data_IF_893742536986
#
_entry.id   IF_893742536986
#
_cell.length_a   1.000
_cell.length_b   1.000
_cell.length_c   1.000
_cell.angle_alpha   90.00
_cell.angle_beta   90.00
_cell.angle_gamma   90.00
#
_symmetry.space_group_name_H-M   'P 1'
#
loop_
_entity.id
_entity.type
_entity.pdbx_description
1 polymer ?
#
# COMPACT_ATOMS: atom_id res chain seq x y z
N UNK A 1 -5.26 12.62 36.06
CA UNK A 1 -4.78 12.69 35.19
C UNK A 1 -5.12 11.96 34.23
N UNK A 2 -6.07 11.12 33.99
CA UNK A 2 -6.35 9.64 33.86
C UNK A 2 -7.54 9.83 32.34
N UNK A 3 -6.68 10.18 31.16
CA UNK A 3 -8.39 9.81 30.49
C UNK A 3 -7.72 9.93 28.74
N UNK A 4 -6.47 8.59 28.53
CA UNK A 4 -6.82 8.11 27.54
C UNK A 4 -6.50 6.51 26.96
N UNK A 5 -7.01 5.96 27.76
CA UNK A 5 -6.93 4.32 27.47
C UNK A 5 -8.53 3.50 27.66
N UNK A 6 -9.67 4.48 26.94
CA UNK A 6 -10.84 4.21 26.70
C UNK A 6 -11.33 4.11 25.46
N UNK A 7 -10.78 3.78 24.42
CA UNK A 7 -11.16 3.55 22.85
C UNK A 7 -12.12 2.32 23.13
N UNK A 8 -13.64 2.67 22.72
CA UNK A 8 -14.44 1.63 23.07
C UNK A 8 -14.53 0.85 21.47
N UNK A 9 -15.13 -1.02 22.40
CA UNK A 9 -15.12 -2.25 21.40
C UNK A 9 -16.21 -1.71 19.80
N UNK A 10 -15.02 -0.70 19.45
CA UNK A 10 -15.85 -0.91 17.52
C UNK A 10 -15.19 -1.66 16.66
N UNK A 11 -15.86 -2.82 16.76
CA UNK A 11 -16.01 -3.29 15.80
C UNK A 11 -15.32 -3.69 14.67
N UNK A 12 -14.70 -4.84 14.50
CA UNK A 12 -14.49 -5.55 13.01
C UNK A 12 -14.79 -5.34 12.23
N UNK A 13 -15.52 -3.90 11.52
CA UNK A 13 -16.97 -4.26 11.04
C UNK A 13 -16.60 -4.18 9.60
N UNK A 14 -15.98 -3.71 8.38
CA UNK A 14 -16.33 -3.44 7.11
C UNK A 14 -16.39 -4.65 6.44
N UNK A 15 -14.91 -5.72 6.52
CA UNK A 15 -14.75 -6.74 5.54
C UNK A 15 -16.02 -8.09 6.50
N UNK A 16 -15.70 -7.99 7.56
CA UNK A 16 -16.60 -8.75 8.70
C UNK A 16 -18.29 -8.85 8.42
N UNK A 17 -18.53 -7.16 8.37
CA UNK A 17 -19.58 -7.03 7.95
C UNK A 17 -20.06 -7.37 6.84
N UNK A 18 -19.78 -6.96 5.52
CA UNK A 18 -19.46 -7.47 4.02
C UNK A 18 -19.11 -8.26 4.00
N UNK A 19 -18.61 -9.60 4.69
CA UNK A 19 -19.40 -10.82 4.44
C UNK A 19 -20.24 -11.74 5.41
N UNK A 20 -21.05 -10.18 6.79
CA UNK A 20 -21.60 -10.85 7.14
C UNK A 20 -23.04 -10.48 6.50
N UNK A 21 -23.50 -10.12 5.73
CA UNK A 21 -24.07 -9.39 4.71
C UNK A 21 -24.24 -10.45 3.63
N UNK A 22 -22.71 -10.40 3.18
CA UNK A 22 -22.67 -11.42 1.50
C UNK A 22 -23.37 -12.66 2.13
N UNK A 23 -22.44 -13.40 3.10
CA UNK A 23 -23.10 -14.73 3.49
C UNK A 23 -24.16 -14.83 4.23
N UNK A 24 -24.90 -13.53 4.32
CA UNK A 24 -26.09 -14.37 4.63
C UNK A 24 -27.33 -14.53 3.43
N UNK A 25 -26.66 -14.08 2.36
CA UNK A 25 -27.37 -14.13 0.58
C UNK A 25 -27.21 -15.50 0.24
N UNK A 26 -27.87 -16.87 1.06
CA UNK A 26 -28.21 -18.26 0.52
C UNK A 26 -27.70 -18.11 -1.07
N UNK A 27 -27.16 -19.02 -1.49
CA UNK A 27 -27.13 -19.66 -2.88
C UNK A 27 -28.03 -20.24 -3.56
N UNK A 28 -28.07 -20.07 -4.79
CA UNK A 28 -29.56 -20.98 -5.47
C UNK A 28 -29.40 -22.48 -5.02
N UNK A 29 -28.33 -22.84 -4.43
CA UNK A 29 -28.32 -24.37 -4.12
C UNK A 29 -27.82 -24.45 -1.92
N UNK A 30 -28.44 -23.15 -1.49
CA UNK A 30 -29.14 -23.39 0.10
C UNK A 30 -28.06 -23.70 0.78
N UNK A 31 -26.34 -23.43 0.16
CA UNK A 31 -25.56 -23.47 1.02
C UNK A 31 -24.82 -22.27 2.06
N UNK A 32 -25.68 -21.72 3.10
CA UNK A 32 -25.32 -21.11 3.89
C UNK A 32 -23.73 -21.09 4.03
N UNK A 33 -22.62 -20.36 4.07
CA UNK A 33 -21.33 -19.94 4.12
C UNK A 33 -21.44 -19.58 5.91
N UNK A 34 -20.95 -20.38 6.61
CA UNK A 34 -20.74 -20.51 8.32
C UNK A 34 -19.85 -19.46 8.50
N UNK A 35 -19.77 -17.93 8.72
CA UNK A 35 -19.08 -17.05 9.70
C UNK A 35 -18.52 -17.66 10.34
N UNK A 36 -17.13 -18.05 10.51
CA UNK A 36 -16.20 -18.56 11.62
C UNK A 36 -15.43 -17.63 12.53
N UNK A 37 -15.95 -17.37 13.48
CA UNK A 37 -15.24 -15.94 13.88
C UNK A 37 -13.94 -16.17 13.83
N UNK A 38 -13.29 -16.80 14.24
CA UNK A 38 -12.01 -17.35 14.37
C UNK A 38 -10.89 -18.05 13.09
N UNK A 39 -12.26 -18.26 12.08
CA UNK A 39 -11.11 -18.01 10.34
C UNK A 39 -10.96 -16.55 9.96
N UNK A 40 -10.26 -16.38 9.24
CA UNK A 40 -10.26 -15.48 8.24
C UNK A 40 -10.80 -16.07 6.66
N UNK A 41 -12.26 -15.36 6.44
CA UNK A 41 -13.08 -15.90 4.99
C UNK A 41 -12.20 -15.73 3.75
N UNK A 42 -11.34 -16.90 3.50
CA UNK A 42 -10.23 -16.58 2.11
C UNK A 42 -11.39 -16.84 1.03
N UNK A 43 -12.94 -17.08 1.18
CA UNK A 43 -13.37 -17.72 -0.03
C UNK A 43 -14.17 -16.78 -0.38
N UNK A 44 -13.99 -15.29 -0.04
CA UNK A 44 -14.64 -13.95 -0.21
C UNK A 44 -14.17 -13.65 -1.48
N UNK A 45 -14.80 -12.91 -2.47
CA UNK A 45 -14.45 -12.14 -3.75
C UNK A 45 -14.68 -10.51 -2.91
N UNK A 46 -12.93 -10.07 -2.62
CA UNK A 46 -13.12 -8.89 -2.01
C UNK A 46 -13.53 -7.73 -2.94
N UNK A 47 -13.03 -7.98 -4.57
CA UNK A 47 -13.07 -7.37 -5.44
C UNK A 47 -14.71 -6.73 -6.08
N UNK A 48 -15.17 -7.91 -6.12
CA UNK A 48 -16.48 -7.88 -6.17
C UNK A 48 -17.50 -6.80 -4.91
N UNK A 49 -17.07 -7.35 -3.69
CA UNK A 49 -17.37 -6.51 -2.69
C UNK A 49 -17.64 -4.93 -3.46
N UNK A 50 -15.95 -4.89 -3.26
CA UNK A 50 -15.43 -3.43 -3.35
C UNK A 50 -16.34 -2.45 -4.61
N UNK A 51 -16.44 -3.68 -5.87
CA UNK A 51 -17.83 -3.08 -6.91
C UNK A 51 -18.83 -2.89 -6.78
N UNK A 52 -19.44 -3.36 -5.46
CA UNK A 52 -21.05 -3.20 -5.49
C UNK A 52 -21.00 -2.20 -3.93
N UNK A 53 -20.08 -2.25 -2.89
CA UNK A 53 -20.47 -1.50 -1.92
C UNK A 53 -19.28 -0.61 -1.96
N UNK A 54 -18.46 0.12 -2.11
CA UNK A 54 -17.61 1.42 -2.35
C UNK A 54 -18.33 2.05 -3.46
N UNK A 55 -19.30 1.92 -4.24
CA UNK A 55 -19.85 2.99 -5.17
C UNK A 55 -21.83 2.80 -4.11
N UNK A 56 -22.00 2.44 -3.08
CA UNK A 56 -23.03 2.73 -2.51
C UNK A 56 -22.86 3.67 -1.74
N UNK A 57 -23.98 3.47 -0.95
CA UNK A 57 -23.68 4.99 0.12
C UNK A 57 -23.29 4.89 1.19
N UNK A 58 -21.93 4.19 1.25
CA UNK A 58 -21.36 3.95 2.39
C UNK A 58 -20.33 4.27 2.90
N UNK A 59 -20.58 4.84 4.24
CA UNK A 59 -19.40 5.80 4.65
C UNK A 59 -18.02 5.42 4.54
N UNK A 60 -17.02 5.78 4.25
CA UNK A 60 -15.64 5.20 4.61
C UNK A 60 -15.47 5.28 5.70
N UNK A 61 -14.88 4.44 6.75
CA UNK A 61 -14.34 4.37 7.45
C UNK A 61 -12.76 4.95 7.87
N UNK A 62 -12.03 4.82 7.07
CA UNK A 62 -10.74 5.61 6.64
C UNK A 62 -11.33 7.14 6.07
N UNK A 63 -10.62 8.24 6.40
CA UNK A 63 -10.94 9.16 5.56
C UNK A 63 -9.61 9.78 5.56
N UNK A 64 -8.70 9.55 4.35
CA UNK A 64 -7.22 9.72 4.34
C UNK A 64 -7.24 10.87 3.89
N UNK A 65 -7.22 12.26 5.26
CA UNK A 65 -6.69 13.60 4.56
C UNK A 65 -5.50 14.15 4.40
N UNK A 66 -4.48 13.35 3.62
CA UNK A 66 -2.93 13.40 3.73
C UNK A 66 -2.94 14.80 3.05
N UNK A 67 -2.12 15.48 3.99
CA UNK A 67 -1.37 16.66 3.80
C UNK A 67 -0.50 16.42 3.30
N UNK A 68 0.26 16.88 2.10
CA UNK A 68 1.81 16.46 1.22
C UNK A 68 2.41 17.95 1.95
N UNK A 69 3.31 17.52 2.47
CA UNK A 69 4.26 18.77 2.89
C UNK A 69 5.60 18.96 1.86
N UNK A 70 5.71 17.60 1.72
CA UNK A 70 6.79 17.87 0.57
C UNK A 70 5.83 17.01 -0.57
N UNK A 71 5.58 17.69 -2.08
CA UNK A 71 4.82 17.27 -2.88
C UNK A 71 5.47 17.09 -4.14
N UNK A 72 5.79 15.73 -4.92
CA UNK A 72 6.83 16.25 -6.10
C UNK A 72 5.72 16.58 -7.44
N UNK A 73 4.84 17.01 -7.53
CA UNK A 73 3.43 17.47 -8.40
C UNK A 73 3.97 17.33 -9.93
N UNK A 74 5.28 17.49 -9.86
CA UNK A 74 5.78 17.59 -11.54
C UNK A 74 6.53 16.37 -11.94
N UNK A 75 6.82 15.51 -11.36
CA UNK A 75 7.32 13.74 -11.43
C UNK A 75 6.81 13.27 -12.48
N UNK A 76 5.00 13.22 -12.86
CA UNK A 76 4.66 12.31 -13.87
C UNK A 76 4.29 13.65 -14.89
N UNK A 77 4.19 15.24 -14.96
CA UNK A 77 3.90 16.27 -15.75
C UNK A 77 4.29 16.07 -16.90
N UNK A 78 5.50 15.47 -17.63
CA UNK A 78 5.69 15.28 -19.24
C UNK A 78 4.80 14.57 -19.65
N UNK A 79 5.25 14.64 -21.10
CA UNK A 79 4.59 14.15 -22.64
C UNK A 79 4.92 12.07 -22.35
N UNK A 80 6.14 12.31 -21.47
CA UNK A 80 6.62 10.55 -21.55
C UNK A 80 5.27 9.51 -21.01
N UNK A 81 5.92 8.85 -22.05
CA UNK A 81 5.00 7.44 -21.39
C UNK A 81 5.64 6.93 -20.44
N UNK A 82 5.35 7.18 -19.03
CA UNK A 82 5.29 6.41 -18.04
C UNK A 82 4.97 5.06 -18.15
N UNK A 83 6.03 3.87 -18.21
CA UNK A 83 6.26 2.24 -17.83
C UNK A 83 6.05 1.67 -16.69
N UNK A 84 6.34 2.28 -16.07
CA UNK A 84 6.55 1.52 -14.40
C UNK A 84 6.92 3.15 -13.23
N UNK A 85 5.90 3.25 -12.05
CA UNK A 85 6.40 3.77 -11.38
C UNK A 85 6.97 3.28 -10.24
N UNK A 86 7.76 3.92 -9.60
CA UNK A 86 8.28 3.29 -8.23
C UNK A 86 7.87 4.06 -7.40
N UNK A 87 7.20 3.74 -6.26
CA UNK A 87 6.89 3.72 -4.44
C UNK A 87 7.71 3.46 -3.77
N UNK A 88 8.97 4.04 -3.94
CA UNK A 88 9.92 3.59 -2.18
C UNK A 88 9.82 3.85 -1.12
N UNK A 89 9.20 3.05 -0.70
CA UNK A 89 9.07 3.04 1.34
C UNK A 89 10.64 3.45 1.76
N UNK A 90 10.93 4.61 2.21
CA UNK A 90 12.41 4.74 2.88
C UNK A 90 12.18 5.36 4.52
N UNK A 91 13.17 5.63 4.77
CA UNK A 91 12.94 6.42 5.97
C UNK A 91 13.98 7.58 5.78
N UNK A 92 12.95 8.77 6.78
CA UNK A 92 13.99 10.32 6.21
C UNK A 92 15.49 10.11 6.49
N UNK A 93 15.92 9.63 7.28
CA UNK A 93 17.57 9.29 7.45
C UNK A 93 18.49 8.64 6.73
N UNK A 94 17.45 7.43 5.61
CA UNK A 94 18.57 6.87 4.30
C UNK A 94 18.66 7.64 3.19
N UNK A 95 19.25 8.99 3.68
CA UNK A 95 19.93 9.51 2.52
C UNK A 95 20.72 8.92 1.14
N UNK A 96 21.82 8.44 1.51
CA UNK A 96 23.01 7.22 0.43
C UNK A 96 21.94 6.30 0.23
N UNK A 97 21.14 5.30 0.69
CA UNK A 97 20.56 4.94 0.05
C UNK A 97 19.65 5.03 -0.88
N UNK A 98 19.00 6.57 -1.25
CA UNK A 98 18.38 6.97 -1.81
C UNK A 98 19.19 7.41 -2.95
N UNK A 99 20.25 7.98 -2.79
CA UNK A 99 21.42 8.49 -3.78
C UNK A 99 21.69 6.93 -4.71
N UNK A 100 22.07 5.62 -4.21
CA UNK A 100 22.05 4.76 -4.95
C UNK A 100 21.04 4.34 -5.62
N UNK A 101 19.53 4.58 -5.09
CA UNK A 101 18.47 4.14 -5.62
C UNK A 101 18.87 5.07 -6.93
N UNK A 102 19.00 6.43 -6.99
CA UNK A 102 19.27 7.66 -8.15
C UNK A 102 20.11 7.07 -9.30
N UNK A 103 21.14 6.94 -8.48
CA UNK A 103 22.37 6.14 -9.60
C UNK A 103 22.27 4.49 -10.24
N UNK A 104 20.91 3.94 -9.83
CA UNK A 104 21.57 2.75 -10.54
C UNK A 104 20.02 2.57 -11.05
N UNK A 105 18.73 2.23 -10.30
CA UNK A 105 17.21 1.76 -10.35
C UNK A 105 16.45 2.42 -10.95
N UNK A 106 16.73 3.96 -10.53
CA UNK A 106 16.09 5.26 -11.29
C UNK A 106 16.51 6.36 -12.13
N UNK A 107 17.95 5.98 -12.41
CA UNK A 107 18.25 6.88 -13.51
C UNK A 107 17.44 7.04 -15.46
N UNK A 108 16.81 8.51 -15.03
CA UNK A 108 16.15 8.69 -16.06
C UNK A 108 16.66 8.83 -16.99
N UNK A 109 18.08 9.15 -17.65
CA UNK A 109 18.78 8.57 -18.93
C UNK A 109 18.80 7.43 -19.15
N UNK A 110 18.84 6.07 -18.41
CA UNK A 110 19.10 4.83 -19.00
C UNK A 110 17.42 4.28 -18.72
N UNK A 111 16.56 4.88 -18.38
CA UNK A 111 15.32 4.71 -18.12
C UNK A 111 14.30 5.61 -18.17
N UNK A 112 14.59 5.81 -19.10
CA UNK A 112 13.36 7.07 -20.02
C UNK A 112 11.74 7.05 -19.41
N UNK A 113 11.28 5.62 -19.04
CA UNK A 113 10.08 4.88 -19.12
C UNK A 113 9.68 4.75 -17.74
N UNK A 114 11.06 4.85 -16.98
CA UNK A 114 10.36 4.83 -15.31
C UNK A 114 10.56 6.02 -14.63
N UNK A 115 9.47 6.37 -13.70
CA UNK A 115 9.39 7.30 -12.66
C UNK A 115 9.46 6.57 -11.46
N UNK A 116 9.91 7.62 -10.42
CA UNK A 116 9.84 7.37 -8.74
C UNK A 116 9.85 8.28 -8.21
N UNK A 117 9.14 7.52 -6.76
CA UNK A 117 9.40 8.85 -5.55
C UNK A 117 9.75 7.61 -4.79
N UNK A 118 10.10 8.48 -3.34
CA UNK A 118 10.08 8.08 -2.05
C UNK A 118 8.88 8.82 -1.14
N UNK A 119 8.35 7.99 -0.51
CA UNK A 119 7.13 7.96 0.25
C UNK A 119 7.68 7.91 1.68
N UNK A 120 7.49 9.12 2.11
CA UNK A 120 8.12 8.78 3.85
C UNK A 120 6.97 9.69 4.76
N UNK A 121 6.78 9.43 5.75
CA UNK A 121 6.30 10.29 7.39
C UNK A 121 7.33 10.93 7.74
N UNK A 122 6.82 12.28 8.74
CA UNK A 122 7.54 13.66 9.37
C UNK A 122 8.30 12.42 10.19
N UNK A 123 9.49 12.52 10.00
CA UNK A 123 10.77 12.57 11.09
C UNK A 123 10.24 12.93 12.75
N UNK A 124 11.32 12.49 13.29
CA UNK A 124 10.99 12.92 14.84
C UNK A 124 11.88 13.93 15.11
N UNK A 125 12.90 14.57 13.96
CA UNK A 125 13.62 15.68 14.45
C UNK A 125 13.53 16.43 13.36
N UNK A 126 13.49 17.88 13.59
CA UNK A 126 13.60 18.79 12.82
C UNK A 126 14.50 19.44 11.69
N UNK A 127 16.13 18.99 12.34
CA UNK A 127 16.93 18.98 12.15
C UNK A 127 16.86 17.84 10.38
N UNK A 128 16.15 16.51 10.35
CA UNK A 128 15.73 16.00 9.94
C UNK A 128 15.06 15.97 8.72
N UNK A 129 14.36 16.80 8.79
CA UNK A 129 13.14 17.27 8.01
C UNK A 129 14.21 18.61 6.95
N UNK A 130 14.77 19.19 7.77
CA UNK A 130 15.43 20.55 6.52
C UNK A 130 16.26 19.65 5.88
N UNK A 131 17.21 18.59 6.44
CA UNK A 131 17.63 17.80 5.50
C UNK A 131 17.17 17.36 4.36
N UNK A 132 16.15 16.66 4.48
CA UNK A 132 14.91 16.13 3.62
C UNK A 132 14.77 16.84 2.46
N UNK A 133 14.47 18.45 3.03
CA UNK A 133 14.11 19.22 2.06
C UNK A 133 14.82 19.77 1.18
N UNK A 134 15.93 19.79 1.55
CA UNK A 134 17.42 20.23 0.62
C UNK A 134 17.46 19.15 -0.39
N UNK A 135 17.63 17.63 0.36
CA UNK A 135 17.23 16.34 -1.03
C UNK A 135 16.05 16.69 -1.72
N UNK A 136 15.39 17.11 -0.84
CA UNK A 136 14.17 16.96 -2.46
C UNK A 136 14.42 18.28 -3.27
N UNK A 137 15.40 19.75 -2.84
CA UNK A 137 15.74 20.07 -4.15
C UNK A 137 16.79 20.09 -4.98
N UNK A 138 17.34 18.71 -4.38
CA UNK A 138 18.57 18.03 -5.28
C UNK A 138 18.11 16.93 -5.88
N UNK A 139 16.76 16.62 -5.83
CA UNK A 139 16.63 15.13 -6.24
C UNK A 139 14.97 15.05 -6.61
N UNK A 140 14.76 15.19 -7.05
CA UNK A 140 12.43 15.02 -7.28
C UNK A 140 12.11 13.93 -6.77
N UNK A 141 11.03 13.69 -6.44
CA UNK A 141 10.49 12.93 -6.23
C UNK A 141 9.92 12.42 -4.81
N UNK A 142 10.30 13.47 -4.19
CA UNK A 142 9.92 13.45 -2.37
C UNK A 142 8.66 13.53 -1.96
N UNK A 143 7.82 12.78 -1.48
CA UNK A 143 6.61 12.60 -0.89
C UNK A 143 6.58 12.23 0.21
N UNK A 144 6.49 13.75 1.23
CA UNK A 144 6.88 13.93 2.74
C UNK A 144 5.31 13.93 2.98
N UNK A 145 4.45 13.24 3.79
CA UNK A 145 3.15 13.21 4.50
C UNK A 145 3.20 13.12 5.56
N UNK A 146 2.18 13.98 5.82
CA UNK A 146 1.42 14.22 7.72
C UNK A 146 1.46 13.45 8.84
N UNK A 147 1.98 12.02 8.45
CA UNK A 147 1.69 11.07 9.52
C UNK A 147 3.34 11.11 9.86
N UNK A 148 3.68 10.36 11.39
CA UNK A 148 4.78 9.95 12.12
C UNK A 148 5.19 8.71 11.44
N UNK A 149 6.40 9.02 10.90
CA UNK A 149 7.02 7.97 10.14
C UNK A 149 8.18 6.77 11.10
N UNK A 150 7.09 5.89 11.11
CA UNK A 150 7.64 4.65 12.22
C UNK A 150 7.31 3.61 11.70
N UNK A 151 7.20 2.30 12.18
CA UNK A 151 6.82 0.99 11.47
C UNK A 151 5.64 0.38 11.70
N UNK A 152 4.43 1.07 12.90
CA UNK A 152 3.34 0.88 13.06
C UNK A 152 2.71 1.71 11.80
N UNK A 153 3.48 2.64 10.99
CA UNK A 153 2.69 3.08 10.00
C UNK A 153 2.84 3.11 8.86
N UNK A 154 3.66 1.95 8.47
CA UNK A 154 3.86 1.35 6.86
C UNK A 154 2.77 0.92 6.09
N UNK A 155 1.60 0.48 7.04
CA UNK A 155 0.39 0.65 6.21
C UNK A 155 -0.04 2.11 5.32
N UNK A 156 -0.42 3.51 6.39
CA UNK A 156 -0.17 4.76 6.17
C UNK A 156 0.88 4.94 4.59
N UNK A 157 2.31 4.88 4.56
CA UNK A 157 3.29 4.94 4.06
C UNK A 157 2.70 4.52 2.81
N UNK A 158 2.41 2.95 2.55
CA UNK A 158 1.68 2.41 1.55
C UNK A 158 0.73 2.44 0.54
N UNK A 159 -0.12 3.34 1.50
CA UNK A 159 -1.81 3.71 0.74
C UNK A 159 -1.45 5.12 0.09
N UNK A 160 -0.79 6.14 0.81
CA UNK A 160 -0.33 7.69 1.01
C UNK A 160 0.70 7.27 -0.50
N UNK A 161 1.80 6.59 -0.62
CA UNK A 161 2.48 6.59 -1.88
C UNK A 161 2.11 5.74 -3.29
N UNK A 162 0.56 5.22 -2.66
CA UNK A 162 -0.17 4.23 -3.36
C UNK A 162 -1.14 5.40 -4.45
N UNK A 163 -2.31 6.18 -3.12
CA UNK A 163 -3.01 7.28 -3.75
C UNK A 163 -2.23 8.25 -4.24
N UNK A 164 -1.01 8.76 -4.37
CA UNK A 164 -0.27 9.88 -4.95
C UNK A 164 -0.13 9.64 -5.86
N UNK A 165 0.62 7.98 -6.23
CA UNK A 165 0.46 7.20 -7.57
C UNK A 165 -0.55 7.62 -8.38
N UNK A 166 -2.14 7.61 -8.16
CA UNK A 166 -3.25 7.37 -8.87
C UNK A 166 -3.28 8.78 -9.02
N UNK A 167 -3.16 10.12 -8.40
CA UNK A 167 -3.69 11.77 -8.32
C UNK A 167 -2.79 12.10 -9.42
N UNK A 168 -1.48 11.49 -9.34
CA UNK A 168 -0.34 12.43 -10.07
C UNK A 168 0.35 11.56 -11.26
N UNK A 169 0.58 10.58 -10.92
CA UNK A 169 1.05 9.40 -12.17
C UNK A 169 -0.06 8.45 -13.05
N UNK A 170 -1.38 8.65 -13.35
CA UNK A 170 -2.35 8.17 -13.03
C UNK A 170 -2.14 7.63 -14.79
N UNK A 171 -1.21 7.91 -15.59
CA UNK A 171 -1.22 7.27 -16.94
C UNK A 171 0.02 6.04 -16.82
N UNK A 172 0.68 6.01 -15.45
CA UNK A 172 1.56 4.91 -15.60
C UNK A 172 0.80 3.55 -15.43
N UNK A 173 1.80 2.63 -16.31
CA UNK A 173 0.77 1.25 -16.38
C UNK A 173 0.60 0.47 -15.43
N UNK A 174 2.14 0.63 -14.57
CA UNK A 174 2.42 -0.30 -13.72
C UNK A 174 3.00 0.65 -12.65
N UNK A 175 2.82 0.11 -11.65
CA UNK A 175 3.49 0.66 -10.28
C UNK A 175 4.25 -0.10 -9.58
N UNK A 176 5.19 -0.02 -9.05
CA UNK A 176 5.90 -0.94 -8.51
C UNK A 176 6.47 -0.32 -6.61
N UNK A 177 5.61 -0.91 -5.63
CA UNK A 177 5.92 -0.44 -3.94
C UNK A 177 6.93 -1.41 -3.50
N UNK A 178 8.27 -0.57 -3.36
CA UNK A 178 9.44 -1.19 -2.91
C UNK A 178 9.76 -0.43 -1.72
N UNK A 179 10.58 -1.35 -0.94
CA UNK A 179 11.62 -0.57 0.54
C UNK A 179 12.83 0.01 -0.22
N UNK A 180 13.36 0.32 0.59
CA UNK A 180 14.77 1.39 0.42
C UNK A 180 16.05 0.42 0.22
N UNK A 181 15.71 -0.78 0.98
CA UNK A 181 16.75 -2.00 1.02
C UNK A 181 16.98 -3.30 -0.17
N UNK A 182 15.67 -2.64 -0.99
CA UNK A 182 15.88 -4.18 -2.13
C UNK A 182 16.29 -3.46 -3.42
N UNK A 183 17.41 -3.97 -4.26
CA UNK A 183 17.81 -3.55 -5.38
C UNK A 183 16.46 -4.36 -6.30
N UNK A 184 16.28 -3.65 -7.85
CA UNK A 184 15.42 -4.17 -8.90
C UNK A 184 16.18 -3.73 -9.82
N UNK A 185 16.33 -4.76 -10.96
CA UNK A 185 17.13 -4.67 -12.13
C UNK A 185 15.86 -4.14 -13.14
N UNK A 186 16.06 -3.11 -13.08
CA UNK A 186 14.54 -2.25 -13.94
C UNK A 186 14.78 -2.95 -15.57
N UNK A 187 16.08 -3.48 -15.75
CA UNK A 187 15.74 -3.82 -17.85
C UNK A 187 15.12 -4.92 -17.67
N UNK A 188 15.35 -5.71 -16.47
CA UNK A 188 14.63 -7.25 -16.35
C UNK A 188 13.18 -7.04 -16.43
N UNK A 189 12.47 -5.95 -15.16
CA UNK A 189 11.61 -5.85 -14.83
C UNK A 189 10.92 -5.15 -15.92
N UNK A 190 11.66 -4.56 -16.88
CA UNK A 190 10.77 -3.86 -17.99
C UNK A 190 10.34 -4.92 -18.88
N UNK A 191 11.20 -5.66 -19.01
CA UNK A 191 11.38 -7.26 -19.89
C UNK A 191 10.52 -8.01 -19.52
N UNK A 192 10.09 -7.82 -18.15
CA UNK A 192 9.43 -9.20 -18.10
C UNK A 192 7.71 -8.54 -18.04
N UNK A 193 7.37 -7.24 -17.75
CA UNK A 193 6.44 -6.64 -18.52
C UNK A 193 5.76 -6.48 -19.65
N UNK A 194 6.85 -6.30 -20.22
CA UNK A 194 6.58 -6.23 -21.97
C UNK A 194 5.67 -7.37 -22.46
N UNK A 195 6.30 -8.40 -21.07
CA UNK A 195 6.11 -10.12 -21.95
C UNK A 195 4.63 -11.04 -21.36
N UNK A 196 3.94 -9.65 -20.21
CA UNK A 196 3.03 -9.61 -19.86
C UNK A 196 1.76 -9.93 -20.79
N UNK A 197 1.12 -11.39 -21.40
CA UNK A 197 -0.21 -11.17 -21.86
C UNK A 197 -0.95 -10.32 -21.22
N UNK A 198 -1.87 -9.05 -22.85
CA UNK A 198 -2.61 -8.27 -22.58
C UNK A 198 -4.19 -8.30 -21.38
N UNK A 199 -4.63 -9.34 -21.28
CA UNK A 199 -5.79 -10.11 -20.37
C UNK A 199 -5.20 -9.82 -19.17
N UNK A 200 -3.98 -10.24 -18.91
CA UNK A 200 -3.27 -10.23 -17.38
C UNK A 200 -3.32 -8.64 -16.70
N UNK A 201 -3.11 -7.73 -17.81
CA UNK A 201 -2.19 -6.43 -17.24
C UNK A 201 -3.58 -5.65 -16.49
N UNK A 202 -4.36 -5.58 -16.76
CA UNK A 202 -5.51 -4.65 -15.99
C UNK A 202 -5.58 -5.50 -15.01
N UNK A 203 -5.54 -6.70 -14.46
CA UNK A 203 -5.74 -7.09 -12.81
C UNK A 203 -4.48 -7.24 -11.89
N UNK A 204 -3.33 -7.25 -12.85
CA UNK A 204 -1.57 -7.60 -12.25
C UNK A 204 -1.83 -6.78 -10.93
N UNK A 205 -1.33 -8.39 -10.63
CA UNK A 205 -0.85 -7.70 -9.10
C UNK A 205 0.66 -9.44 -8.78
N UNK A 206 1.39 -8.84 -8.33
CA UNK A 206 2.66 -10.18 -8.30
C UNK A 206 3.67 -9.57 -7.26
N UNK A 207 4.00 -10.08 -6.44
CA UNK A 207 5.42 -10.73 -5.63
C UNK A 207 5.33 -11.80 -4.87
N UNK A 208 6.23 -11.79 -3.46
CA UNK A 208 6.09 -13.20 -3.05
C UNK A 208 5.12 -13.93 -2.50
N UNK A 209 4.19 -14.09 -2.85
CA UNK A 209 3.08 -15.37 -2.31
C UNK A 209 3.36 -15.76 -0.67
N UNK A 210 2.79 -15.08 0.47
CA UNK A 210 2.91 -16.26 1.57
C UNK A 210 1.39 -17.06 2.07
N UNK A 211 1.26 -17.64 2.13
CA UNK A 211 0.38 -18.44 2.94
C UNK A 211 0.16 -18.93 3.91
N UNK A 212 -0.70 -19.22 4.68
CA UNK A 212 -0.81 -19.76 6.40
C UNK A 212 0.26 -19.56 7.36
N UNK A 213 0.31 -18.38 6.79
CA UNK A 213 1.36 -17.30 8.16
C UNK A 213 0.31 -16.92 9.81
N UNK A 214 0.82 -16.56 10.50
CA UNK A 214 0.13 -16.40 11.22
C UNK A 214 0.89 -15.28 11.90
N UNK A 215 -0.16 -14.51 13.24
CA UNK A 215 0.22 -13.64 13.86
C UNK A 215 1.10 -13.82 14.43
N UNK A 216 2.31 -13.29 15.30
CA UNK A 216 3.31 -13.25 16.52
C UNK A 216 2.65 -12.46 17.21
N UNK A 217 2.55 -13.68 18.39
CA UNK A 217 1.62 -13.52 19.79
C UNK A 217 2.69 -13.01 20.60
N UNK A 218 3.88 -13.17 20.18
CA UNK A 218 5.06 -12.71 21.28
C UNK A 218 5.79 -11.19 21.45
N UNK A 219 4.91 -10.85 22.63
CA UNK A 219 5.23 -8.97 23.12
C UNK A 219 6.51 -8.48 22.55
N UNK A 220 7.98 -9.46 22.82
CA UNK A 220 9.18 -8.57 22.58
C UNK A 220 9.62 -8.78 21.25
N UNK A 221 8.45 -9.21 20.18
CA UNK A 221 8.90 -9.44 18.89
C UNK A 221 8.84 -8.18 17.97
N UNK A 222 9.72 -7.56 17.12
CA UNK A 222 9.30 -6.47 16.28
C UNK A 222 7.67 -6.81 15.63
N UNK A 223 7.05 -7.86 15.28
CA UNK A 223 6.06 -8.24 14.47
C UNK A 223 4.91 -8.35 15.03
N UNK A 224 4.98 -8.49 16.82
CA UNK A 224 4.18 -8.93 17.75
C UNK A 224 3.04 -8.27 17.41
N UNK A 225 1.44 -8.91 17.23
CA UNK A 225 0.31 -8.58 16.69
C UNK A 225 -0.56 -9.40 17.99
N UNK A 226 -1.48 -8.32 18.58
CA UNK A 226 -1.81 -8.91 19.73
C UNK A 226 -3.36 -9.34 19.44
N UNK A 227 -3.84 -10.21 20.00
CA UNK A 227 -5.41 -10.94 19.96
C UNK A 227 -6.36 -9.50 19.18
N UNK A 228 -6.56 -8.69 20.42
CA UNK A 228 -7.39 -7.25 20.47
C UNK A 228 -7.58 -6.51 19.13
N UNK A 229 -5.83 -6.95 18.64
CA UNK A 229 -5.92 -6.53 17.07
C UNK A 229 -6.03 -6.79 15.95
N UNK A 230 -5.73 -8.36 16.03
CA UNK A 230 -5.76 -9.30 15.14
C UNK A 230 -6.43 -10.62 16.15
N UNK A 231 -8.09 -10.72 15.94
CA UNK A 231 -8.13 -12.16 16.49
C UNK A 231 -8.03 -13.62 15.82
N UNK A 232 -8.31 -13.47 14.16
CA UNK A 232 -8.02 -14.40 13.34
C UNK A 232 -6.68 -15.26 14.02
N UNK A 233 -6.78 -16.79 13.22
CA UNK A 233 -5.30 -17.75 14.15
C UNK A 233 -3.96 -17.43 12.72
N UNK A 234 -4.46 -16.91 11.85
CA UNK A 234 -3.87 -17.06 10.88
C UNK A 234 -4.63 -15.66 9.28
N UNK A 235 -3.29 -15.14 9.32
CA UNK A 235 -3.02 -13.97 8.03
C UNK A 235 -3.98 -14.17 6.85
N UNK A 236 -4.69 -13.65 5.85
CA UNK A 236 -5.06 -14.14 4.34
C UNK A 236 -3.59 -14.41 3.75
N UNK A 237 -3.96 -14.84 2.49
CA UNK A 237 -2.74 -14.95 1.52
C UNK A 237 -2.58 -13.06 1.19
N UNK A 238 -1.52 -13.03 1.47
CA UNK A 238 -0.65 -11.71 1.12
C UNK A 238 0.42 -11.84 0.52
N UNK A 239 0.88 -10.62 -0.20
CA UNK A 239 2.11 -10.20 -1.14
C UNK A 239 3.12 -9.95 0.01
N UNK A 240 4.00 -10.44 0.20
CA UNK A 240 5.46 -9.62 1.16
C UNK A 240 5.49 -8.27 0.84
N UNK A 241 4.98 -6.96 1.83
CA UNK A 241 5.05 -5.66 1.21
C UNK A 241 6.91 -5.18 0.98
N UNK A 242 7.80 -6.09 0.86
CA UNK A 242 9.07 -5.88 0.27
C UNK A 242 9.20 -5.29 -1.44
N UNK A 243 8.36 -6.02 -1.88
CA UNK A 243 8.64 -6.22 -3.43
C UNK A 243 6.92 -6.49 -3.61
N UNK A 244 6.24 -5.00 -4.72
CA UNK A 244 5.14 -5.84 -4.88
C UNK A 244 5.45 -4.79 -6.09
N UNK A 245 4.49 -5.47 -7.45
CA UNK A 245 4.11 -5.26 -8.89
C UNK A 245 2.80 -5.34 -8.54
N UNK A 246 2.32 -4.33 -9.03
CA UNK A 246 0.74 -3.89 -9.59
C UNK A 246 0.31 -3.01 -10.66
N UNK A 247 -0.52 -3.36 -11.34
CA UNK A 247 -1.12 -2.76 -12.50
C UNK A 247 -2.02 -1.35 -12.12
N UNK A 248 -1.86 -0.17 -12.58
CA UNK A 248 -2.43 1.05 -11.40
C UNK A 248 -4.24 0.90 -11.73
N UNK A 249 -4.67 0.45 -12.10
CA UNK A 249 -6.18 -0.76 -11.88
C UNK A 249 -6.20 -1.08 -10.64
N UNK A 250 -5.42 -2.17 -10.45
CA UNK A 250 -4.89 -2.53 -9.19
C UNK A 250 -4.80 -1.72 -8.30
N UNK A 251 -3.79 -0.93 -8.27
CA UNK A 251 -3.54 0.74 -7.49
C UNK A 251 -4.62 1.43 -6.68
N UNK A 252 -6.03 1.74 -8.23
CA UNK A 252 -6.61 1.98 -7.92
C UNK A 252 -7.94 0.96 -6.69
N UNK A 253 -7.83 0.09 -6.93
CA UNK A 253 -8.87 -0.98 -6.37
C UNK A 253 -8.33 -0.71 -5.28
N UNK A 254 -6.42 -0.76 -4.68
CA UNK A 254 -6.07 -1.16 -3.38
C UNK A 254 -6.44 0.42 -2.90
N UNK A 255 -6.50 2.02 -2.96
CA UNK A 255 -6.82 2.81 -2.79
C UNK A 255 -7.95 3.43 -2.47
N UNK A 256 -9.08 2.38 -3.00
CA UNK A 256 -10.44 2.70 -2.88
C UNK A 256 -10.59 1.80 -1.79
N UNK A 257 -10.55 0.28 -1.59
CA UNK A 257 -10.19 -0.76 -0.39
C UNK A 257 -9.47 -0.22 0.93
N UNK A 258 -8.38 0.42 0.74
CA UNK A 258 -8.03 1.25 1.68
C UNK A 258 -9.07 2.17 2.81
N UNK A 259 -10.00 3.11 2.42
CA UNK A 259 -11.17 3.51 2.50
C UNK A 259 -12.26 2.70 3.46
N UNK A 260 -12.06 1.67 3.13
CA UNK A 260 -12.94 0.47 3.88
C UNK A 260 -12.54 -0.70 4.46
N UNK A 261 -11.16 -0.51 4.50
CA UNK A 261 -10.04 -1.58 5.45
C UNK A 261 -9.89 -1.43 6.63
N UNK A 262 -10.03 -1.64 7.85
CA UNK A 262 -9.64 -1.56 8.89
C UNK A 262 -7.68 -1.75 8.84
N UNK A 263 -7.13 -0.19 8.95
CA UNK A 263 -6.03 -0.34 8.87
C UNK A 263 -5.04 -1.31 10.14
N UNK A 264 -4.03 -2.02 9.53
CA UNK A 264 -2.85 -2.94 10.06
C UNK A 264 -1.62 -2.67 9.92
#
# INVERSE_FOLDING_TARGET
MTAFLKRPKAKQQFLANAIKKAGQKTDKNGTTTRFTPDKYPFNVNVTQILRQYAFADVTPINVFHYRYIINPNNTCSGLDAVRVYFVVKSTPHNSSKRDIIHDTCADKNRFPSIRIIFSFGIPNKEEVLLDLQDESAKYHGFSLVNYKDNHYNLTLKTVSGLKWAVTHCRRAMFVVSVVDDIYVAPDLLLKYLDNLPAWKAETFFSGHRLTGTMPIRDPPSKWYTPKTEYTFKNYPHYILGGFVIMSMSTVRNFTTAAMYTKLF
#
